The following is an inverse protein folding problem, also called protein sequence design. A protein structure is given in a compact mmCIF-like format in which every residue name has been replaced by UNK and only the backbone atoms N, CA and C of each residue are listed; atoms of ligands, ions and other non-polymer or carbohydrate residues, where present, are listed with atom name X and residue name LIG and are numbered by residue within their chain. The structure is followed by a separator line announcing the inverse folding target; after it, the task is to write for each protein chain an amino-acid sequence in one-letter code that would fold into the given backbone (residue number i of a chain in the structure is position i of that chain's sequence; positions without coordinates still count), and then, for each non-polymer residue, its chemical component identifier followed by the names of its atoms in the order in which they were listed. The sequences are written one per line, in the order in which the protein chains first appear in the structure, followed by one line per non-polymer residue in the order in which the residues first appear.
data_IF_331320029686
#
_entry.id   IF_331320029686
#
_cell.length_a   1.000
_cell.length_b   1.000
_cell.length_c   1.000
_cell.angle_alpha   90.00
_cell.angle_beta   90.00
_cell.angle_gamma   90.00
#
_symmetry.space_group_name_H-M   'P 1'
#
loop_
_entity.id
_entity.type
_entity.pdbx_description
1 polymer ?
#
# COMPACT_ATOMS: atom_id res chain seq x y z
N UNK A 1 -13.92 -17.28 3.67
CA UNK A 1 -14.23 -16.88 4.66
C UNK A 1 -16.01 -18.28 4.77
N UNK A 2 -16.92 -18.60 3.48
CA UNK A 2 -17.84 -19.12 3.55
C UNK A 2 -17.37 -21.20 3.81
N UNK A 3 -15.95 -21.18 3.26
CA UNK A 3 -15.52 -22.52 3.38
C UNK A 3 -15.38 -22.59 4.71
N UNK A 4 -13.91 -21.68 5.05
CA UNK A 4 -13.51 -21.71 6.78
C UNK A 4 -14.86 -22.12 7.66
N UNK A 5 -15.53 -20.81 7.31
CA UNK A 5 -17.03 -21.60 8.37
C UNK A 5 -17.82 -22.55 8.32
N UNK A 6 -17.47 -23.66 7.22
CA UNK A 6 -18.39 -24.97 7.23
C UNK A 6 -17.19 -25.84 7.79
N UNK A 7 -16.13 -25.24 7.62
CA UNK A 7 -15.16 -26.81 8.07
C UNK A 7 -14.02 -26.85 6.86
N UNK A 8 -14.35 -26.62 5.91
CA UNK A 8 -13.38 -27.03 4.70
C UNK A 8 -12.03 -26.24 5.10
N UNK A 9 -11.18 -26.79 3.97
CA UNK A 9 -9.96 -26.23 3.94
C UNK A 9 -9.90 -25.87 3.07
N UNK A 10 -9.65 -24.12 2.76
CA UNK A 10 -9.70 -22.72 1.88
C UNK A 10 -8.21 -22.98 1.28
N UNK A 11 -8.01 -23.71 0.05
CA UNK A 11 -6.90 -23.59 -0.80
C UNK A 11 -7.20 -22.90 -1.53
N UNK A 12 -6.27 -21.54 -1.54
CA UNK A 12 -6.74 -20.14 -2.09
C UNK A 12 -6.20 -20.79 -3.67
N UNK A 13 -7.06 -20.16 -4.96
CA UNK A 13 -6.58 -20.65 -5.89
C UNK A 13 -4.90 -19.83 -6.69
N UNK A 14 -4.13 -20.60 -7.63
CA UNK A 14 -2.92 -20.06 -7.93
C UNK A 14 -1.71 -19.66 -6.49
N UNK A 15 -1.50 -20.52 -5.22
CA UNK A 15 -1.56 -20.16 -4.23
C UNK A 15 -1.24 -18.68 -3.45
N UNK A 16 -2.78 -18.91 -3.74
CA UNK A 16 -3.31 -17.59 -2.91
C UNK A 16 -2.72 -16.00 -3.56
N UNK A 17 -2.26 -16.28 -4.88
CA UNK A 17 -2.14 -14.76 -5.56
C UNK A 17 -3.41 -13.93 -5.62
N UNK A 18 -3.04 -12.48 -5.31
CA UNK A 18 -3.94 -11.38 -5.33
C UNK A 18 -4.85 -11.51 -6.35
N UNK A 19 -4.37 -11.73 -7.75
CA UNK A 19 -4.97 -11.95 -9.26
C UNK A 19 -4.24 -13.09 -9.92
N UNK A 20 -5.30 -13.99 -9.72
CA UNK A 20 -5.25 -15.59 -10.06
C UNK A 20 -6.07 -16.01 -11.44
N UNK A 21 -7.34 -15.09 -11.24
CA UNK A 21 -8.52 -14.91 -12.97
C UNK A 21 -8.71 -16.30 -12.81
N UNK A 22 -8.99 -17.23 -11.67
CA UNK A 22 -9.49 -18.63 -11.92
C UNK A 22 -10.75 -18.85 -12.32
N UNK A 23 -11.14 -18.05 -12.09
CA UNK A 23 -13.48 -17.12 -12.84
C UNK A 23 -14.01 -17.35 -13.79
N UNK A 24 -14.42 -18.13 -14.59
CA UNK A 24 -14.61 -17.50 -15.56
C UNK A 24 -15.02 -16.21 -16.04
N UNK A 25 -14.65 -15.31 -17.04
CA UNK A 25 -14.73 -13.90 -17.02
C UNK A 25 -14.18 -13.03 -16.24
N UNK A 26 -13.90 -13.36 -15.11
CA UNK A 26 -13.47 -12.20 -14.20
C UNK A 26 -11.40 -12.06 -15.02
N UNK A 27 -11.40 -10.60 -15.07
CA UNK A 27 -10.58 -9.93 -15.38
C UNK A 27 -9.65 -8.96 -14.22
N UNK A 28 -10.66 -9.93 -12.66
CA UNK A 28 -10.53 -9.18 -11.57
C UNK A 28 -9.31 -7.13 -11.55
N UNK A 29 -10.31 -6.59 -12.10
CA UNK A 29 -9.87 -5.45 -12.85
C UNK A 29 -8.71 -4.83 -13.14
N UNK A 30 -8.24 -5.51 -14.10
CA UNK A 30 -7.69 -5.08 -15.22
C UNK A 30 -8.37 -4.41 -16.58
N UNK A 31 -7.57 -3.71 -17.01
CA UNK A 31 -7.76 -3.09 -18.03
C UNK A 31 -6.86 -2.66 -18.97
N UNK A 32 -6.92 -2.65 -19.99
CA UNK A 32 -6.25 -2.62 -21.36
C UNK A 32 -6.19 -1.34 -21.97
N UNK A 33 -4.50 -0.70 -22.48
CA UNK A 33 -4.35 1.05 -23.08
C UNK A 33 -3.97 -0.14 -24.31
N UNK A 34 -4.55 0.47 -25.57
CA UNK A 34 -3.55 -0.32 -26.98
C UNK A 34 -3.62 -1.83 -26.83
N UNK A 35 -4.32 -2.80 -26.32
CA UNK A 35 -4.77 -4.02 -26.44
C UNK A 35 -6.10 -3.99 -25.41
N UNK A 36 -6.94 -5.50 -25.77
CA UNK A 36 -8.70 -5.49 -24.98
C UNK A 36 -7.57 -7.15 -23.91
N UNK A 37 -8.07 -6.86 -22.56
CA UNK A 37 -7.81 -7.60 -22.03
C UNK A 37 -9.30 -8.47 -22.04
N UNK A 38 -9.10 -9.87 -21.61
CA UNK A 38 -10.50 -11.23 -21.25
C UNK A 38 -10.06 -11.97 -20.39
N UNK A 39 -10.78 -13.22 -20.33
CA UNK A 39 -10.50 -14.44 -19.42
C UNK A 39 -10.77 -15.70 -20.10
N UNK A 40 -9.92 -16.26 -20.43
CA UNK A 40 -9.62 -17.52 -21.27
C UNK A 40 -9.22 -18.34 -20.42
N UNK A 41 -9.51 -19.74 -21.30
CA UNK A 41 -8.42 -20.87 -21.01
C UNK A 41 -7.05 -21.29 -21.44
N UNK A 42 -5.85 -20.88 -20.70
CA UNK A 42 -4.73 -21.07 -21.45
C UNK A 42 -4.45 -22.39 -21.84
N UNK A 43 -3.16 -22.76 -22.31
CA UNK A 43 -3.13 -24.17 -22.96
C UNK A 43 -2.96 -25.04 -22.16
N UNK A 44 -2.79 -24.80 -20.51
CA UNK A 44 -2.31 -25.75 -19.85
C UNK A 44 -3.65 -26.36 -19.07
N UNK A 45 -5.10 -25.69 -19.72
CA UNK A 45 -6.55 -25.74 -19.60
C UNK A 45 -7.29 -25.20 -18.22
N UNK A 46 -6.13 -24.56 -17.21
CA UNK A 46 -6.36 -23.46 -16.23
C UNK A 46 -6.72 -21.81 -17.11
N UNK A 47 -7.37 -21.45 -16.19
CA UNK A 47 -7.89 -20.11 -16.58
C UNK A 47 -6.93 -18.75 -16.56
N UNK A 48 -6.67 -18.03 -17.49
CA UNK A 48 -5.75 -16.93 -16.96
C UNK A 48 -6.42 -15.51 -17.50
N UNK A 49 -5.85 -14.50 -17.09
CA UNK A 49 -6.26 -13.14 -18.08
C UNK A 49 -5.04 -13.56 -19.77
N UNK A 50 -5.93 -12.79 -20.54
CA UNK A 50 -5.26 -12.91 -21.62
C UNK A 50 -5.74 -11.57 -22.30
N UNK A 51 -4.11 -10.83 -22.78
CA UNK A 51 -3.58 -9.53 -23.15
C UNK A 51 -3.71 -10.17 -24.86
N UNK A 52 -4.84 -9.54 -25.32
CA UNK A 52 -4.85 -9.40 -26.66
C UNK A 52 -4.55 -8.60 -27.40
N UNK A 53 -3.43 -8.44 -28.26
CA UNK A 53 -2.17 -7.57 -28.51
C UNK A 53 -2.25 -7.38 -29.95
N UNK A 54 -2.17 -6.32 -31.08
CA UNK A 54 -2.14 -6.34 -32.47
C UNK A 54 -0.52 -5.93 -32.90
N UNK A 55 0.38 -5.93 -33.81
CA UNK A 55 1.73 -5.28 -33.57
C UNK A 55 1.73 -3.69 -33.43
N UNK A 56 2.58 -3.44 -32.90
CA UNK A 56 3.03 -2.07 -32.02
C UNK A 56 4.12 -1.37 -33.01
N UNK A 57 3.55 -0.20 -33.34
CA UNK A 57 4.62 0.63 -34.30
C UNK A 57 5.94 0.92 -33.18
N UNK A 58 6.80 1.03 -33.85
CA UNK A 58 8.37 1.74 -33.17
C UNK A 58 7.48 3.04 -32.02
N UNK A 59 8.34 2.37 -30.73
CA UNK A 59 7.84 4.00 -29.67
C UNK A 59 6.79 3.41 -29.09
N UNK A 60 5.62 2.29 -29.56
CA UNK A 60 4.40 2.22 -29.17
C UNK A 60 4.24 1.13 -28.03
N UNK A 61 3.44 1.33 -26.88
CA UNK A 61 3.60 0.11 -26.08
C UNK A 61 2.03 -0.04 -25.73
N UNK A 62 1.59 -1.15 -25.65
CA UNK A 62 0.40 -1.64 -24.66
C UNK A 62 0.20 -2.20 -23.30
N UNK A 63 -0.07 -1.62 -22.73
CA UNK A 63 -0.76 -2.30 -21.00
C UNK A 63 -1.77 -2.88 -20.58
N UNK A 64 -1.77 -4.04 -19.99
CA UNK A 64 -2.99 -4.44 -19.12
C UNK A 64 -2.53 -3.82 -17.66
N UNK A 65 -3.12 -3.25 -16.91
CA UNK A 65 -2.62 -2.90 -15.37
C UNK A 65 -4.39 -2.80 -14.50
N UNK A 66 -3.74 -2.42 -13.20
CA UNK A 66 -5.31 -2.92 -12.57
C UNK A 66 -5.01 -1.57 -11.33
N UNK A 67 -5.94 -0.93 -11.22
CA UNK A 67 -5.56 0.08 -9.93
C UNK A 67 -5.44 -0.49 -8.59
N UNK A 68 -3.94 0.62 -8.24
CA UNK A 68 -3.68 0.34 -6.52
C UNK A 68 -4.68 1.22 -5.90
N UNK A 69 -4.52 2.80 -6.57
CA UNK A 69 -4.98 3.96 -5.37
C UNK A 69 -6.07 4.53 -6.69
N UNK A 70 -6.40 5.91 -6.24
CA UNK A 70 -7.68 6.52 -7.38
C UNK A 70 -6.67 7.11 -8.79
N UNK A 71 -7.62 6.57 -9.78
CA UNK A 71 -7.31 6.92 -11.52
C UNK A 71 -6.25 7.89 -11.22
N UNK A 72 -6.93 9.06 -11.06
CA UNK A 72 -6.27 10.10 -11.66
C UNK A 72 -6.49 11.66 -10.32
N UNK A 73 -5.80 12.55 -10.45
CA UNK A 73 -5.93 13.44 -10.19
C UNK A 73 -7.29 14.12 -10.18
N UNK A 74 -8.15 14.52 -11.00
CA UNK A 74 -9.10 14.79 -11.92
C UNK A 74 -10.36 13.92 -11.12
N UNK A 75 -10.25 12.38 -11.16
CA UNK A 75 -11.12 11.78 -10.74
C UNK A 75 -11.29 12.05 -8.83
N UNK A 76 -9.80 12.16 -8.42
CA UNK A 76 -9.91 12.61 -6.78
C UNK A 76 -10.77 14.09 -6.25
N UNK A 77 -10.29 15.10 -7.11
CA UNK A 77 -10.93 16.27 -7.14
C UNK A 77 -12.74 16.06 -7.05
N UNK A 78 -12.74 15.50 -8.34
CA UNK A 78 -14.51 14.76 -8.52
C UNK A 78 -15.26 14.65 -7.57
N UNK A 79 -14.67 13.39 -6.49
CA UNK A 79 -15.31 12.92 -5.37
C UNK A 79 -15.42 14.09 -4.30
N UNK A 80 -14.50 15.17 -4.07
CA UNK A 80 -14.25 16.28 -3.02
C UNK A 80 -15.25 16.79 -2.87
N UNK A 81 -15.57 17.55 -4.26
CA UNK A 81 -16.61 18.36 -4.42
C UNK A 81 -18.38 18.20 -4.29
N UNK A 82 -18.19 17.31 -3.61
CA UNK A 82 -19.64 16.43 -3.64
C UNK A 82 -20.09 15.83 -2.70
N UNK A 83 -19.56 16.39 -1.09
CA UNK A 83 -19.77 16.39 0.21
C UNK A 83 -19.24 14.62 0.70
N UNK A 84 -19.22 13.59 0.39
CA UNK A 84 -18.48 12.66 0.57
C UNK A 84 -17.14 12.83 -0.34
N UNK A 85 -15.87 13.22 -0.02
CA UNK A 85 -14.83 12.65 -0.52
C UNK A 85 -14.19 11.35 -0.95
N UNK A 86 -13.93 10.71 -1.79
CA UNK A 86 -13.08 9.56 -2.18
C UNK A 86 -11.66 9.44 -1.01
N UNK A 87 -11.85 8.76 0.15
CA UNK A 87 -10.47 8.86 0.94
C UNK A 87 -10.08 7.36 0.36
N UNK A 88 -8.92 6.58 0.31
CA UNK A 88 -8.41 6.23 -0.16
C UNK A 88 -7.04 5.78 -0.20
N UNK A 89 -6.03 4.63 0.57
CA UNK A 89 -4.95 4.63 0.27
C UNK A 89 -4.67 3.86 -0.37
N UNK A 90 -3.02 3.84 -1.35
CA UNK A 90 -2.59 3.15 -1.77
C UNK A 90 -2.48 1.31 -1.62
N UNK A 91 -2.47 0.38 -2.29
CA UNK A 91 -2.50 -1.01 -1.51
C UNK A 91 -1.11 -1.30 -2.13
N UNK A 92 -0.28 -0.83 -3.10
CA UNK A 92 0.95 -1.12 -3.57
C UNK A 92 1.94 0.01 -2.85
N UNK A 93 3.16 -0.17 -2.77
CA UNK A 93 3.87 0.58 -2.20
C UNK A 93 5.78 0.48 -2.77
N UNK A 94 6.62 1.43 -3.05
CA UNK A 94 7.92 1.11 -2.82
C UNK A 94 8.39 0.11 -1.67
N UNK A 95 9.34 -0.83 -2.21
CA UNK A 95 10.18 -1.86 -1.56
C UNK A 95 9.33 -3.13 -1.52
N UNK A 96 7.93 -2.88 -1.98
CA UNK A 96 7.93 -4.42 -2.54
C UNK A 96 7.81 -5.30 -3.84
N UNK A 97 7.96 -6.25 -3.80
CA UNK A 97 7.90 -6.95 -4.79
C UNK A 97 6.81 -7.61 -5.54
N UNK A 98 6.33 -7.00 -6.99
CA UNK A 98 5.96 -7.61 -7.74
C UNK A 98 6.28 -8.66 -8.33
N UNK A 99 5.41 -9.54 -8.84
CA UNK A 99 5.70 -11.07 -9.89
C UNK A 99 4.60 -11.48 -9.82
N UNK A 100 4.62 -12.84 -11.96
CA UNK A 100 4.06 -12.48 -12.86
C UNK A 100 4.20 -13.52 -13.18
N UNK A 101 3.66 -14.68 -13.56
CA UNK A 101 3.44 -15.92 -14.65
C UNK A 101 3.30 -15.48 -15.51
N UNK A 102 3.79 -15.64 -16.85
CA UNK A 102 3.05 -15.41 -18.30
C UNK A 102 3.37 -16.17 -19.30
N UNK A 103 2.70 -16.73 -20.18
CA UNK A 103 2.98 -17.12 -21.57
C UNK A 103 2.60 -16.88 -22.27
N UNK A 104 3.32 -16.63 -23.47
CA UNK A 104 3.10 -16.35 -24.88
C UNK A 104 2.49 -17.28 -25.44
N UNK A 105 1.24 -17.28 -26.30
CA UNK A 105 0.57 -18.42 -27.23
C UNK A 105 1.22 -18.73 -28.51
N UNK A 106 1.25 -20.44 -28.67
CA UNK A 106 2.02 -21.07 -29.45
C UNK A 106 1.55 -20.19 -30.86
N UNK A 107 0.67 -19.64 -31.60
CA UNK A 107 0.14 -19.04 -31.98
C UNK A 107 0.52 -17.61 -32.81
N UNK A 108 0.98 -17.05 -32.05
CA UNK A 108 1.93 -15.89 -31.80
C UNK A 108 3.03 -16.17 -32.87
N UNK A 109 2.66 -15.68 -34.14
CA UNK A 109 3.84 -15.28 -35.08
C UNK A 109 5.30 -15.13 -34.64
N UNK A 110 5.74 -14.38 -34.23
CA UNK A 110 6.60 -13.58 -33.55
C UNK A 110 7.46 -13.16 -31.74
N UNK A 111 8.29 -13.35 -31.43
CA UNK A 111 8.68 -13.34 -30.31
C UNK A 111 8.46 -11.64 -29.66
N UNK A 112 7.77 -11.38 -28.70
CA UNK A 112 7.77 -10.23 -28.05
C UNK A 112 8.48 -9.45 -27.31
N UNK A 113 8.70 -8.15 -26.36
CA UNK A 113 9.29 -7.99 -25.21
C UNK A 113 8.46 -7.24 -24.35
N UNK A 114 8.41 -7.76 -23.04
CA UNK A 114 7.48 -7.65 -22.08
C UNK A 114 8.15 -6.92 -20.80
N UNK A 115 7.21 -6.04 -19.85
CA UNK A 115 7.74 -6.11 -18.62
C UNK A 115 6.96 -5.49 -17.47
N UNK A 116 6.77 -5.65 -16.59
CA UNK A 116 6.45 -4.90 -15.24
C UNK A 116 5.94 -3.38 -15.54
N UNK A 117 5.24 -2.93 -15.27
CA UNK A 117 5.12 -1.70 -15.08
C UNK A 117 4.49 -1.15 -13.74
N UNK A 118 4.17 0.02 -13.45
CA UNK A 118 3.49 0.64 -12.89
C UNK A 118 3.10 2.01 -13.11
N UNK A 119 2.20 2.68 -12.79
CA UNK A 119 1.78 4.09 -12.85
C UNK A 119 2.18 5.08 -11.51
N UNK A 120 3.29 6.09 -11.46
CA UNK A 120 3.38 6.60 -10.30
C UNK A 120 2.60 8.32 -10.50
N UNK A 121 2.19 8.68 -9.48
CA UNK A 121 1.89 10.16 -9.51
C UNK A 121 3.48 10.79 -9.45
N UNK A 122 3.11 12.17 -10.24
CA UNK A 122 4.59 12.89 -10.33
C UNK A 122 4.16 14.40 -9.32
N UNK A 123 4.67 15.34 -9.02
CA UNK A 123 5.12 16.52 -8.91
C UNK A 123 3.92 17.11 -9.38
N UNK A 124 3.46 17.13 -10.43
CA UNK A 124 2.28 17.70 -11.22
C UNK A 124 0.52 16.90 -11.41
N UNK A 125 1.10 16.01 -10.21
CA UNK A 125 -0.08 15.25 -10.23
C UNK A 125 -0.46 14.39 -11.46
N UNK A 126 0.23 13.98 -12.02
CA UNK A 126 -0.06 13.26 -13.45
C UNK A 126 0.45 11.60 -13.10
N UNK A 127 -0.07 11.13 -13.36
CA UNK A 127 0.77 9.62 -13.21
C UNK A 127 1.37 8.99 -14.72
N UNK A 128 2.54 8.64 -14.36
CA UNK A 128 3.37 9.00 -15.24
C UNK A 128 4.12 7.13 -15.19
N UNK A 129 4.10 6.42 -16.44
CA UNK A 129 4.19 4.82 -16.29
C UNK A 129 5.80 4.75 -15.88
N UNK A 130 6.23 4.18 -15.33
CA UNK A 130 7.29 3.50 -15.14
C UNK A 130 7.63 2.26 -15.23
N UNK A 131 8.83 1.55 -15.51
CA UNK A 131 8.76 0.36 -15.74
C UNK A 131 10.47 -0.20 -15.57
N UNK A 132 10.91 -1.42 -15.02
CA UNK A 132 12.20 -2.15 -15.29
C UNK A 132 12.21 -3.28 -16.36
N UNK A 133 13.30 -2.32 -16.99
CA UNK A 133 13.74 -3.29 -18.37
C UNK A 133 12.98 -4.11 -18.75
N UNK A 134 13.37 -4.91 -19.83
CA UNK A 134 12.33 -5.81 -20.65
C UNK A 134 12.89 -6.96 -20.64
N UNK A 135 12.27 -8.24 -21.03
CA UNK A 135 12.81 -9.29 -21.26
C UNK A 135 11.53 -10.00 -22.48
N UNK A 136 12.50 -10.40 -23.45
CA UNK A 136 11.82 -11.31 -24.43
C UNK A 136 11.09 -12.29 -24.01
N UNK A 137 10.30 -13.03 -25.29
CA UNK A 137 9.44 -14.45 -24.87
C UNK A 137 8.97 -14.75 -25.90
N UNK A 138 9.33 -16.02 -26.51
CA UNK A 138 9.44 -16.56 -27.22
C UNK A 138 7.65 -16.96 -27.91
N UNK A 139 6.78 -17.71 -28.96
CA UNK A 139 5.61 -18.11 -29.11
C UNK A 139 5.66 -19.57 -28.37
N UNK A 140 4.64 -20.06 -27.42
CA UNK A 140 4.54 -21.00 -26.50
C UNK A 140 5.65 -21.03 -25.05
N UNK A 141 6.48 -20.10 -24.95
CA UNK A 141 7.81 -19.87 -23.65
C UNK A 141 6.29 -19.39 -23.02
N UNK A 142 6.94 -19.75 -21.60
CA UNK A 142 6.58 -19.30 -20.24
C UNK A 142 7.88 -18.51 -19.33
N UNK A 143 7.30 -17.44 -19.15
CA UNK A 143 8.38 -16.71 -17.82
C UNK A 143 7.65 -16.17 -16.90
N UNK A 144 8.87 -16.55 -16.11
CA UNK A 144 8.22 -15.50 -14.38
C UNK A 144 8.81 -14.28 -14.08
N UNK A 145 8.33 -12.98 -14.39
CA UNK A 145 8.68 -11.60 -14.02
C UNK A 145 8.80 -11.34 -12.25
N UNK A 146 9.77 -10.78 -12.02
CA UNK A 146 10.21 -10.02 -11.02
C UNK A 146 10.40 -8.66 -10.93
N UNK A 147 9.99 -7.65 -9.48
CA UNK A 147 9.99 -6.90 -9.94
C UNK A 147 10.32 -6.31 -8.29
N UNK A 148 11.20 -5.61 -7.44
CA UNK A 148 11.46 -4.54 -6.64
C UNK A 148 11.29 -3.65 -6.84
N UNK A 149 10.03 -2.88 -6.18
CA UNK A 149 9.51 -1.59 -6.89
C UNK A 149 10.87 -0.59 -5.83
N UNK A 150 11.58 0.11 -6.44
CA UNK A 150 12.30 1.56 -6.29
C UNK A 150 11.93 2.56 -5.26
N UNK A 151 12.66 3.12 -4.71
CA UNK A 151 12.19 4.36 -4.03
C UNK A 151 11.18 5.09 -5.15
N UNK A 152 10.03 5.78 -4.62
CA UNK A 152 9.47 6.94 -5.67
C UNK A 152 9.21 8.48 -5.12
N UNK A 153 9.98 8.40 -3.93
CA UNK A 153 9.85 10.21 -3.49
C UNK A 153 9.05 10.49 -2.62
N UNK A 154 7.62 8.98 -2.54
CA UNK A 154 6.86 9.02 -0.93
C UNK A 154 5.52 9.41 -2.13
N UNK A 155 5.83 9.47 -3.34
CA UNK A 155 4.22 9.50 -4.70
C UNK A 155 4.04 8.33 -4.60
N UNK A 156 2.66 8.03 -4.35
CA UNK A 156 1.58 6.84 -4.45
C UNK A 156 2.05 6.21 -6.14
N UNK A 157 1.18 4.98 -5.64
CA UNK A 157 1.53 4.19 -6.90
C UNK A 157 0.19 4.03 -7.35
N UNK A 158 -0.72 5.03 -8.74
CA UNK A 158 -2.60 5.00 -9.26
C UNK A 158 -2.39 3.10 -9.79
N UNK A 159 -1.31 2.91 -10.75
CA UNK A 159 -1.68 1.50 -11.04
C UNK A 159 -0.74 0.34 -11.27
N UNK A 160 -0.67 -1.02 -11.51
CA UNK A 160 0.79 -1.55 -11.79
C UNK A 160 -0.32 -2.93 -12.75
N UNK A 161 0.65 -3.31 -13.67
CA UNK A 161 0.46 -4.31 -14.67
C UNK A 161 1.42 -4.90 -15.32
N UNK A 162 1.39 -5.05 -16.19
CA UNK A 162 2.31 -5.67 -17.78
C UNK A 162 2.34 -4.52 -18.45
N UNK A 163 3.61 -4.15 -19.41
CA UNK A 163 3.37 -3.76 -20.58
C UNK A 163 4.62 -4.99 -21.51
N UNK A 164 3.77 -4.59 -22.65
CA UNK A 164 4.23 -5.02 -24.03
C UNK A 164 4.88 -4.17 -24.60
N UNK A 165 6.48 -4.05 -24.57
CA UNK A 165 7.25 -3.07 -25.16
C UNK A 165 7.28 -3.01 -26.38
N UNK A 166 7.41 -4.27 -27.18
CA UNK A 166 7.79 -4.24 -28.41
C UNK A 166 6.90 -5.27 -29.33
N UNK A 167 5.93 -5.85 -30.07
CA UNK A 167 5.11 -6.77 -30.90
C UNK A 167 4.95 -6.56 -32.17
N UNK A 168 6.30 -7.55 -32.79
CA UNK A 168 6.30 -6.95 -34.48
C UNK A 168 5.11 -7.72 -35.25
N UNK A 169 3.82 -8.27 -34.80
CA UNK A 169 2.91 -9.06 -35.01
C UNK A 169 1.94 -9.34 -33.79
N UNK A 170 0.84 -9.31 -33.63
CA UNK A 170 -0.66 -9.53 -33.11
C UNK A 170 0.09 -10.87 -32.19
N UNK A 171 -0.93 -10.92 -30.97
CA UNK A 171 -1.25 -12.38 -30.26
C UNK A 171 -1.83 -11.80 -29.19
N UNK A 172 -1.46 -13.37 -28.56
CA UNK A 172 -2.25 -13.17 -27.07
C UNK A 172 -1.35 -13.92 -25.97
N UNK A 173 -0.75 -12.75 -25.17
CA UNK A 173 -0.10 -12.82 -23.94
C UNK A 173 -1.08 -13.31 -23.09
N UNK A 174 -1.07 -14.74 -22.28
CA UNK A 174 -1.34 -15.15 -21.01
C UNK A 174 -1.04 -14.65 -19.83
N UNK A 175 -1.53 -14.13 -18.96
CA UNK A 175 -1.09 -14.15 -17.40
C UNK A 175 -1.38 -15.11 -16.30
N UNK A 176 -0.86 -15.60 -15.80
CA UNK A 176 -1.32 -17.10 -15.12
C UNK A 176 -1.84 -16.00 -13.61
N UNK A 177 -1.32 -15.77 -13.24
CA UNK A 177 -1.00 -15.11 -11.74
C UNK A 177 -0.77 -13.64 -11.91
N UNK A 178 -0.63 -12.50 -10.97
CA UNK A 178 -0.27 -11.19 -10.60
C UNK A 178 -0.47 -11.04 -9.29
N UNK A 179 0.69 -11.02 -8.74
CA UNK A 179 0.49 -10.47 -7.05
C UNK A 179 1.87 -9.61 -6.67
N UNK A 180 2.07 -8.90 -6.10
CA UNK A 180 2.76 -8.34 -4.74
C UNK A 180 2.55 -8.63 -3.36
N UNK A 181 4.01 -8.71 -2.94
CA UNK A 181 4.42 -9.51 -1.59
C UNK A 181 5.50 -8.33 -1.03
N UNK A 182 5.79 -8.72 0.51
CA UNK A 182 7.08 -8.03 0.91
C UNK A 182 6.29 -6.73 1.95
N UNK A 183 7.43 -6.43 3.00
CA UNK A 183 6.95 -5.09 3.31
C UNK A 183 7.52 -3.97 2.65
N UNK A 184 6.49 -2.39 2.48
CA UNK A 184 7.11 -1.39 2.39
C UNK A 184 8.27 -0.97 2.86
N UNK A 185 9.18 -0.26 1.53
CA UNK A 185 9.51 0.59 2.79
C UNK A 185 10.01 2.23 1.65
N UNK A 186 9.14 3.10 2.86
CA UNK A 186 8.80 4.58 1.84
C UNK A 186 8.73 5.41 2.94
N UNK A 187 9.07 6.73 2.52
CA UNK A 187 9.09 8.10 3.49
C UNK A 187 8.23 8.66 3.03
N UNK A 188 7.13 9.21 4.04
CA UNK A 188 5.91 10.25 3.55
C UNK A 188 6.01 11.45 4.20
N UNK A 189 6.38 12.36 3.17
CA UNK A 189 6.46 13.51 3.46
C UNK A 189 5.94 14.73 3.23
N UNK A 190 5.65 15.92 2.91
CA UNK A 190 4.60 16.90 2.29
C UNK A 190 6.25 16.99 0.75
N UNK A 191 5.37 16.95 -0.22
CA UNK A 191 5.98 16.78 -1.55
C UNK A 191 5.07 17.95 -2.55
N UNK A 192 5.88 18.47 -3.90
CA UNK A 192 5.13 19.27 -4.35
C UNK A 192 4.15 18.34 -5.38
N UNK A 193 2.82 19.19 -5.63
CA UNK A 193 1.45 18.29 -5.81
C UNK A 193 0.74 18.01 -4.73
N UNK A 194 -0.26 17.06 -4.68
CA UNK A 194 -1.28 16.94 -3.68
C UNK A 194 -2.07 15.39 -3.61
N UNK A 195 -1.38 14.32 -4.24
CA UNK A 195 -1.23 13.05 -4.50
C UNK A 195 -0.99 12.47 -3.30
N UNK A 196 -0.21 12.92 -2.67
CA UNK A 196 0.73 12.00 -1.29
C UNK A 196 0.05 12.40 -0.42
N UNK A 197 -0.83 13.62 0.04
CA UNK A 197 -1.77 13.95 0.51
C UNK A 197 -3.02 13.21 0.94
N UNK A 198 -3.38 12.87 -0.27
CA UNK A 198 -4.93 12.32 -1.00
C UNK A 198 -4.77 10.98 -0.55
N UNK A 199 -3.12 10.24 -0.31
CA UNK A 199 -3.37 9.02 -0.10
C UNK A 199 -2.76 8.59 1.28
N UNK A 200 -3.62 8.97 2.08
CA UNK A 200 -4.32 9.31 3.93
C UNK A 200 -5.37 8.74 3.79
N UNK A 201 -5.74 8.35 4.45
CA UNK A 201 -7.49 7.66 4.99
C UNK A 201 -7.66 8.76 6.24
N UNK A 202 -8.55 9.91 6.16
CA UNK A 202 -9.12 11.08 7.38
C UNK A 202 -10.02 10.43 7.63
N UNK A 203 -9.45 10.22 9.37
CA UNK A 203 -10.49 9.97 10.52
C UNK A 203 -10.29 10.67 11.59
N UNK A 204 -9.82 12.40 11.00
CA UNK A 204 -9.92 13.13 12.22
C UNK A 204 -10.67 14.57 11.70
N UNK A 205 -10.97 15.42 12.67
CA UNK A 205 -11.72 16.57 12.66
C UNK A 205 -11.65 17.50 11.91
N UNK A 206 -9.69 17.59 11.77
CA UNK A 206 -9.08 18.72 10.36
C UNK A 206 -8.02 18.19 10.16
N UNK A 207 -7.60 17.90 8.95
CA UNK A 207 -6.48 17.41 8.00
C UNK A 207 -6.26 18.22 6.92
N UNK A 208 -5.56 18.79 6.60
CA UNK A 208 -5.17 19.43 5.10
C UNK A 208 -4.02 20.38 5.00
N UNK A 209 -4.20 20.69 3.49
CA UNK A 209 -2.80 21.24 3.05
C UNK A 209 -2.03 22.29 3.41
N UNK A 210 -3.02 23.40 4.09
CA UNK A 210 -2.65 25.13 4.04
C UNK A 210 -1.77 25.14 5.24
N UNK A 211 -1.42 24.00 5.91
CA UNK A 211 -0.30 24.36 6.85
C UNK A 211 1.06 23.91 6.51
N UNK A 212 2.09 24.13 7.56
CA UNK A 212 3.50 24.43 7.03
C UNK A 212 4.17 22.64 7.08
N UNK A 213 3.07 22.14 8.06
CA UNK A 213 3.28 20.51 8.61
C UNK A 213 2.74 19.58 7.72
N UNK A 214 3.60 18.90 7.49
CA UNK A 214 3.45 17.62 6.34
C UNK A 214 1.70 16.69 6.78
N UNK A 215 1.63 16.34 8.23
CA UNK A 215 0.03 16.07 8.77
C UNK A 215 0.10 16.95 10.21
N UNK A 216 -0.67 17.69 9.74
CA UNK A 216 -1.38 19.07 11.03
C UNK A 216 -2.90 17.99 11.37
N UNK A 217 -3.00 17.15 12.50
CA UNK A 217 -4.20 17.03 13.10
C UNK A 217 -4.67 17.58 14.38
N UNK A 218 -5.63 17.47 13.82
CA UNK A 218 -6.83 18.24 15.22
C UNK A 218 -8.09 17.23 14.85
N UNK A 219 -8.20 16.91 16.47
CA UNK A 219 -9.35 16.40 16.78
C UNK A 219 -10.15 17.25 17.72
N UNK A 220 -11.30 17.03 17.73
CA UNK A 220 -12.30 17.74 18.79
C UNK A 220 -12.45 16.61 20.00
N UNK A 221 -12.86 15.96 19.59
CA UNK A 221 -13.64 14.66 20.52
C UNK A 221 -13.17 13.64 20.39
N UNK A 222 -12.60 12.35 21.52
CA UNK A 222 -12.30 10.84 21.74
C UNK A 222 -10.86 11.05 20.40
N UNK A 223 -10.60 9.65 20.10
CA UNK A 223 -9.81 9.31 19.33
C UNK A 223 -9.17 9.48 17.33
N UNK A 224 -8.72 10.29 17.14
CA UNK A 224 -8.78 10.18 15.50
C UNK A 224 -7.86 9.67 15.17
N UNK A 225 -7.62 8.98 13.67
CA UNK A 225 -6.56 8.62 13.07
C UNK A 225 -6.61 9.30 12.00
N UNK A 226 -4.91 9.32 11.48
CA UNK A 226 -4.94 9.50 9.56
C UNK A 226 -4.42 8.36 9.49
N UNK A 227 -4.79 7.69 8.06
CA UNK A 227 -4.26 6.36 7.94
C UNK A 227 -3.48 5.88 6.97
N UNK A 228 -2.53 4.97 6.58
CA UNK A 228 -2.17 4.52 5.25
C UNK A 228 -1.81 3.45 5.52
N UNK A 229 -1.90 3.33 3.75
CA UNK A 229 -1.66 1.31 3.78
C UNK A 229 -2.54 0.68 3.77
N UNK A 230 -1.98 -0.62 3.78
CA UNK A 230 -2.39 -1.53 3.14
C UNK A 230 -2.85 -3.49 4.53
N UNK A 231 -3.83 -3.98 4.04
CA UNK A 231 -4.14 -4.93 5.36
C UNK A 231 -2.82 -5.88 5.20
N UNK A 232 -1.83 -6.53 4.35
CA UNK A 232 -1.30 -7.48 3.54
C UNK A 232 0.49 -6.85 4.50
N UNK A 233 0.74 -5.87 5.43
CA UNK A 233 1.81 -5.49 5.99
C UNK A 233 1.58 -6.21 7.12
N UNK A 234 2.77 -6.95 7.62
CA UNK A 234 2.74 -7.93 8.35
C UNK A 234 3.44 -7.60 9.55
N UNK A 235 5.19 -8.06 9.29
CA UNK A 235 6.18 -7.42 10.33
C UNK A 235 6.80 -6.15 9.50
N UNK A 236 7.04 -4.97 10.26
CA UNK A 236 7.65 -3.94 9.46
C UNK A 236 7.76 -3.01 10.90
N UNK A 237 9.23 -1.35 10.59
CA UNK A 237 8.92 -0.55 11.55
C UNK A 237 8.31 0.47 11.17
N UNK A 238 7.69 1.14 12.14
CA UNK A 238 7.09 2.50 11.54
C UNK A 238 7.91 3.54 12.15
N UNK A 239 8.21 4.53 11.93
CA UNK A 239 8.68 6.17 12.45
C UNK A 239 8.07 7.01 12.43
N UNK A 240 8.16 7.92 13.15
CA UNK A 240 7.26 9.31 13.13
C UNK A 240 8.29 10.54 13.43
N UNK A 241 8.22 11.71 13.65
CA UNK A 241 8.34 12.65 14.12
C UNK A 241 7.24 13.63 14.83
N UNK A 242 6.91 12.84 15.85
CA UNK A 242 5.17 13.66 16.49
C UNK A 242 5.91 14.76 17.61
N UNK A 243 4.85 15.76 17.37
CA UNK A 243 4.77 17.33 18.14
C UNK A 243 3.92 17.48 19.11
N UNK A 244 3.48 16.65 19.92
CA UNK A 244 2.16 17.23 20.32
C UNK A 244 1.66 18.50 21.02
N UNK A 245 0.13 19.03 20.82
CA UNK A 245 0.03 20.35 21.08
C UNK A 245 -1.14 20.06 21.45
N UNK A 246 -1.02 20.37 23.27
CA UNK A 246 -2.32 20.55 23.95
C UNK A 246 -3.14 18.95 23.71
N UNK A 247 -2.35 18.08 24.03
CA UNK A 247 -3.11 17.19 23.22
C UNK A 247 -3.21 16.32 24.93
N UNK A 248 -4.56 14.95 24.96
CA UNK A 248 -4.68 13.93 25.63
C UNK A 248 -3.62 13.06 25.61
N UNK A 249 -3.41 12.56 24.38
CA UNK A 249 -2.50 11.76 23.87
C UNK A 249 -2.25 11.77 22.30
N UNK A 250 -1.16 11.52 21.77
CA UNK A 250 -0.91 11.43 20.53
C UNK A 250 0.27 10.37 20.34
N UNK A 251 0.58 10.40 19.23
CA UNK A 251 1.72 9.21 18.79
C UNK A 251 1.25 8.94 17.42
N UNK A 252 1.61 7.19 17.56
CA UNK A 252 1.80 6.44 16.10
C UNK A 252 0.78 5.32 16.76
N UNK A 253 0.62 4.14 15.09
CA UNK A 253 -0.19 2.92 15.32
C UNK A 253 0.67 2.26 14.09
N UNK A 254 0.59 1.09 14.52
CA UNK A 254 0.52 -0.10 13.14
C UNK A 254 -0.33 -1.63 13.16
N UNK A 255 0.02 -2.17 12.40
CA UNK A 255 -1.07 -2.99 12.51
C UNK A 255 -2.55 -2.25 12.28
N UNK A 256 -2.73 -0.99 11.85
CA UNK A 256 -4.13 -0.47 11.82
C UNK A 256 -5.10 -1.76 10.65
N UNK A 257 -6.15 -1.59 10.86
CA UNK A 257 -7.01 -2.38 10.15
C UNK A 257 -8.04 -1.32 10.50
N UNK A 258 -8.46 0.04 10.57
CA UNK A 258 -9.78 0.41 10.81
C UNK A 258 -9.31 1.74 12.42
N UNK A 259 -10.41 2.65 12.27
CA UNK A 259 -10.47 3.27 13.45
C UNK A 259 -10.69 2.67 14.42
N UNK A 260 -11.01 0.98 14.99
CA UNK A 260 -10.98 0.34 16.26
C UNK A 260 -10.37 -0.89 16.20
N UNK A 261 -9.48 -0.60 15.18
CA UNK A 261 -8.42 -2.15 15.81
C UNK A 261 -6.91 -1.67 15.04
N UNK A 262 -5.81 -1.43 15.75
CA UNK A 262 -4.69 -1.38 15.66
C UNK A 262 -3.59 -1.42 17.03
N UNK A 263 -2.20 -1.58 16.85
CA UNK A 263 -1.64 -0.98 18.27
C UNK A 263 -1.01 -0.08 18.10
N UNK A 264 -1.16 1.17 19.11
CA UNK A 264 -0.48 2.25 19.24
C UNK A 264 0.50 2.65 20.67
N UNK A 265 1.27 3.59 20.32
CA UNK A 265 2.76 3.76 21.13
C UNK A 265 2.21 5.54 21.10
N UNK A 266 1.49 5.79 22.40
CA UNK A 266 0.80 6.69 22.64
C UNK A 266 1.82 7.72 23.45
N UNK A 267 2.14 9.13 23.03
CA UNK A 267 3.12 10.29 24.12
C UNK A 267 1.40 10.54 24.99
N UNK A 268 1.56 10.97 26.36
CA UNK A 268 0.43 11.41 27.38
C UNK A 268 1.09 12.80 27.68
N UNK A 269 1.97 13.93 27.64
CA UNK A 269 2.01 15.37 28.29
C UNK A 269 1.18 15.62 29.57
N UNK A 270 2.75 15.56 30.45
CA UNK A 270 3.13 14.98 31.80
C UNK A 270 2.91 13.91 32.71
N UNK A 271 2.39 12.93 31.90
CA UNK A 271 2.35 11.36 32.63
C UNK A 271 3.59 10.76 31.64
N UNK A 272 3.63 10.54 30.40
CA UNK A 272 4.30 9.68 30.24
C UNK A 272 3.96 8.91 28.67
N UNK A 273 4.63 7.63 28.71
CA UNK A 273 3.98 6.91 27.19
C UNK A 273 3.45 5.82 27.96
N UNK A 274 2.58 5.53 26.36
CA UNK A 274 1.75 3.97 26.54
C UNK A 274 1.55 3.34 25.88
N UNK A 275 1.80 1.91 25.33
CA UNK A 275 1.61 0.74 24.03
C UNK A 275 0.14 0.36 24.34
N UNK A 276 -0.43 0.30 23.57
CA UNK A 276 -2.05 0.27 23.32
C UNK A 276 -2.45 -0.51 22.73
N UNK A 277 -3.69 -1.64 22.91
CA UNK A 277 -4.24 -2.22 21.61
C UNK A 277 -5.26 -1.61 21.40
N UNK A 278 -6.06 -1.52 20.61
CA UNK A 278 -7.71 -1.37 19.78
C UNK A 278 -8.08 -1.92 19.86
N UNK A 279 -9.08 -2.84 20.06
CA UNK A 279 -9.65 -3.85 19.72
C UNK A 279 -11.14 -3.74 19.75
N UNK A 280 -11.76 -3.20 19.39
CA UNK A 280 -13.38 -2.76 19.86
C UNK A 280 -13.60 -2.08 20.99
N UNK A 281 -12.20 -1.48 21.30
CA UNK A 281 -12.00 -1.07 23.42
C UNK A 281 -10.40 -0.73 23.63
N UNK A 282 -9.93 0.03 24.01
CA UNK A 282 -8.64 0.68 24.44
C UNK A 282 -7.85 -0.42 25.85
N UNK A 283 -6.88 -1.10 25.36
CA UNK A 283 -6.53 -1.65 26.42
C UNK A 283 -5.30 -1.36 26.76
N UNK A 284 -4.36 -0.94 27.74
CA UNK A 284 -3.21 -0.41 27.67
C UNK A 284 -2.51 -1.68 28.02
N UNK A 285 -1.14 -1.92 27.06
CA UNK A 285 -0.67 -3.64 27.28
C UNK A 285 0.68 -2.77 28.16
N UNK A 286 1.35 -1.87 27.77
CA UNK A 286 2.25 -1.41 28.62
C UNK A 286 2.61 0.30 29.05
N UNK A 287 2.59 0.84 29.92
CA UNK A 287 3.08 2.15 30.25
C UNK A 287 4.49 2.53 31.15
N UNK A 288 4.80 3.81 30.78
CA UNK A 288 6.09 3.93 31.73
C UNK A 288 5.72 5.51 31.86
N UNK A 289 6.16 6.02 33.52
CA UNK A 289 5.68 7.38 33.78
C UNK A 289 7.50 8.22 32.79
N UNK A 290 7.36 9.49 32.36
CA UNK A 290 8.39 10.28 31.58
C UNK A 290 8.21 11.55 31.54
N UNK A 291 8.24 12.61 31.47
CA UNK A 291 8.15 13.87 31.03
C UNK A 291 7.73 13.97 29.82
N UNK A 292 6.40 14.33 29.27
CA UNK A 292 6.02 14.61 27.81
C UNK A 292 6.08 16.19 27.74
N UNK A 293 6.73 16.91 27.51
CA UNK A 293 6.37 18.09 27.16
C UNK A 293 5.96 18.65 26.11
N UNK A 294 4.68 19.64 25.81
CA UNK A 294 4.03 20.17 24.55
C UNK A 294 4.88 20.80 23.83
N UNK A 295 4.84 21.06 22.58
CA UNK A 295 5.74 21.78 21.74
C UNK A 295 6.99 20.96 21.79
N UNK A 296 7.43 20.13 22.15
CA UNK A 296 8.52 19.04 21.80
C UNK A 296 8.44 18.04 20.73
N UNK A 297 9.42 17.96 20.14
CA UNK A 297 9.39 17.34 19.08
C UNK A 297 10.11 15.45 19.60
N UNK A 298 9.44 14.49 19.40
CA UNK A 298 9.85 13.24 19.56
C UNK A 298 10.20 12.28 18.55
N UNK A 299 11.01 11.81 18.64
CA UNK A 299 10.97 10.40 17.33
C UNK A 299 10.53 9.33 17.59
N UNK A 300 9.58 8.81 17.66
CA UNK A 300 8.58 7.85 17.73
C UNK A 300 9.24 6.52 16.76
N UNK A 301 9.57 5.31 17.14
CA UNK A 301 9.47 4.34 16.44
C UNK A 301 8.33 3.15 17.15
N UNK A 302 7.77 1.78 16.12
CA UNK A 302 7.02 1.15 16.80
C UNK A 302 8.10 -0.28 15.46
N UNK A 303 7.90 -1.24 16.36
CA UNK A 303 8.28 -2.33 15.79
C UNK A 303 7.64 -3.32 15.94
N UNK A 304 6.81 -4.35 14.84
CA UNK A 304 5.87 -5.55 14.89
C UNK A 304 6.54 -6.60 13.91
N UNK A 305 6.92 -7.73 14.77
CA UNK A 305 7.02 -8.80 14.27
C UNK A 305 6.64 -9.99 14.72
N UNK A 306 5.63 -11.00 14.21
CA UNK A 306 5.05 -12.07 14.85
C UNK A 306 4.01 -11.44 16.17
N UNK A 307 4.45 -12.05 17.30
CA UNK A 307 3.45 -11.64 18.08
C UNK A 307 4.42 -10.56 19.14
N UNK A 308 5.33 -10.28 19.00
CA UNK A 308 6.57 -8.97 19.39
C UNK A 308 6.01 -7.46 18.83
N UNK A 309 5.52 -6.85 20.05
CA UNK A 309 5.63 -5.23 19.52
C UNK A 309 6.23 -4.47 20.25
N UNK A 310 7.36 -3.62 20.00
CA UNK A 310 8.02 -2.89 20.72
C UNK A 310 7.93 -0.98 20.47
N UNK A 311 8.37 -0.64 21.58
CA UNK A 311 7.67 1.06 21.32
C UNK A 311 9.39 1.62 21.55
N UNK A 312 9.48 2.32 20.94
CA UNK A 312 10.89 3.64 20.89
C UNK A 312 10.62 4.71 21.28
N UNK A 313 11.06 5.88 22.11
CA UNK A 313 11.25 7.30 21.92
C UNK A 313 12.88 7.96 21.92
N UNK A 314 13.18 8.41 21.13
CA UNK A 314 14.27 9.16 21.00
C UNK A 314 15.37 7.89 21.03
N UNK A 315 14.95 6.92 19.93
CA UNK A 315 15.76 5.68 19.67
C UNK A 315 16.16 5.07 21.04
N UNK A 316 15.21 5.40 22.36
CA UNK A 316 15.33 4.07 23.15
C UNK A 316 14.57 3.52 23.47
N UNK A 317 14.51 2.13 23.60
CA UNK A 317 12.96 1.38 23.59
C UNK A 317 12.58 1.39 24.97
N UNK A 318 11.42 2.23 25.52
CA UNK A 318 10.61 2.51 26.31
C UNK A 318 9.83 1.40 27.03
N UNK A 319 9.20 0.57 25.87
CA UNK A 319 7.78 -0.60 25.94
C UNK A 319 8.31 -1.34 25.19
N UNK A 320 7.71 -2.91 25.44
CA UNK A 320 8.26 -4.07 24.99
C UNK A 320 6.95 -5.13 25.53
N UNK A 321 6.06 -5.45 24.54
CA UNK A 321 5.08 -6.70 24.81
C UNK A 321 4.84 -7.26 23.88
N UNK A 322 4.03 -8.47 23.88
CA UNK A 322 3.67 -9.79 23.27
C UNK A 322 2.09 -9.48 23.05
N UNK A 323 1.71 -9.85 21.77
CA UNK A 323 -0.05 -9.75 21.65
C UNK A 323 0.00 -10.42 20.26
N UNK A 324 -0.91 -11.21 20.11
CA UNK A 324 -1.04 -11.73 18.61
C UNK A 324 -1.96 -11.65 18.01
N UNK A 325 -3.18 -10.19 18.82
CA UNK A 325 -4.82 -10.33 18.17
C UNK A 325 -5.08 -9.17 17.18
N UNK A 326 -3.75 -8.75 16.48
CA UNK A 326 -3.56 -7.88 15.28
C UNK A 326 -2.76 -8.37 14.70
N UNK A 327 -2.31 -9.44 13.75
CA UNK A 327 -0.91 -9.63 12.51
C UNK A 327 -0.88 -9.17 11.77
N UNK A 328 -1.63 -8.30 11.29
CA UNK A 328 -1.61 -7.31 10.13
C UNK A 328 -1.82 -6.28 10.07
N UNK A 329 -1.73 -4.95 9.21
CA UNK A 329 -2.63 -3.96 9.07
C UNK A 329 -1.22 -2.59 8.90
N UNK A 330 -1.81 -1.49 8.42
CA UNK A 330 -1.32 -0.24 7.77
C UNK A 330 -0.92 0.26 9.07
N UNK A 331 -0.52 1.56 8.58
CA UNK A 331 0.08 2.44 9.74
C UNK A 331 -0.78 3.70 10.02
N UNK A 332 -1.09 3.94 11.04
CA UNK A 332 -1.57 5.16 11.26
C UNK A 332 -0.92 6.73 12.26
N UNK A 333 -1.09 7.96 11.97
CA UNK A 333 -1.22 8.82 13.32
C UNK A 333 -2.32 8.84 14.11
N UNK A 334 -2.18 8.82 15.29
CA UNK A 334 -3.21 8.70 16.47
C UNK A 334 -2.94 10.03 17.33
N UNK A 335 -4.18 10.67 17.39
CA UNK A 335 -4.69 12.10 18.17
C UNK A 335 -5.93 11.65 19.11
N UNK A 336 -5.98 11.74 20.67
CA UNK A 336 -6.89 12.16 21.41
C UNK A 336 -7.14 13.37 21.88
N UNK A 337 -8.03 14.57 21.39
CA UNK A 337 -8.13 15.26 21.65
C UNK A 337 -7.60 16.58 21.72
N UNK A 338 -7.21 17.85 20.51
CA UNK A 338 -6.14 18.79 20.71
C UNK A 338 -5.57 18.54 19.12
N UNK A 339 -4.09 19.00 18.92
CA UNK A 339 -3.42 18.95 17.75
C UNK A 339 -2.40 18.57 17.99
N UNK A 340 -1.72 17.95 17.07
CA UNK A 340 -0.44 17.43 16.62
C UNK A 340 0.20 17.38 15.49
N UNK A 341 1.13 17.70 15.34
CA UNK A 341 2.11 17.94 14.25
C UNK A 341 2.84 16.67 13.91
N UNK A 342 2.91 16.41 12.49
CA UNK A 342 4.23 15.18 12.42
C UNK A 342 5.01 15.92 10.87
N UNK A 343 5.98 15.64 10.48
CA UNK A 343 6.95 16.41 9.14
C UNK A 343 7.28 15.16 8.60
N UNK A 344 7.44 13.63 8.98
CA UNK A 344 8.14 12.69 8.54
C UNK A 344 7.49 11.49 9.10
N UNK A 345 7.20 10.57 8.20
CA UNK A 345 6.61 9.41 8.51
C UNK A 345 7.64 8.79 7.84
N UNK A 346 7.83 7.41 8.28
CA UNK A 346 8.61 6.69 6.99
C UNK A 346 8.30 5.02 8.01
N UNK A 347 8.04 3.94 6.82
CA UNK A 347 7.85 3.22 7.12
C UNK A 347 9.11 1.88 5.91
N UNK A 348 9.33 0.75 6.91
CA UNK A 348 10.70 0.16 6.47
C UNK A 348 10.27 -1.44 7.01
N UNK A 349 11.25 -2.66 6.29
CA UNK A 349 11.02 -3.74 6.47
C UNK A 349 12.04 -3.37 7.79
N UNK A 350 11.48 -4.71 8.91
CA UNK A 350 12.61 -4.76 10.00
C UNK A 350 13.94 -5.14 9.38
N UNK A 351 15.20 -4.96 9.77
CA UNK A 351 16.13 -6.03 8.83
C UNK A 351 16.13 -6.97 9.59
N UNK A 352 16.92 -8.12 8.79
CA UNK A 352 16.91 -9.47 9.30
C UNK A 352 18.24 -9.23 10.45
N UNK A 353 17.87 -9.56 11.78
CA UNK A 353 18.82 -10.12 12.70
C UNK A 353 19.64 -10.85 12.68
#
# INVERSE_FOLDING_TARGET
MGRKLNGFEDEPPKDGARYHFSHPGSVQGFRGRECVVSNLKAPNGERALAIHFDALPSGKTAQAITGTFVESHETARYFEQRGYGLMASPILHPGQTISTDVLLSSDAEQAIEIALCIDVFDSENQAVSLQEGSIGIEPGEHKTLSWKIPSLDGYPIAAAGLEIVTAPAGGILYVDRYDWRGSPDVVLERRQGSMWHRAWVNGVDSYGPRYPESFRLIQNHGTGLLLYGSRDWVDYRMTADVTPHLVARSGIATRVQGLRRYYALLLKPGTGAQLVRELDGTRVLAEVPMSIDNYRTYELEMRVRGSQIEGYIDHQKVLSESDIELTEGGIGLVIDTGRTATQRVQVAPLNMA
#
